data_IF_778275478324
#
_entry.id   IF_778275478324
#
_cell.length_a   1.000
_cell.length_b   1.000
_cell.length_c   1.000
_cell.angle_alpha   90.00
_cell.angle_beta   90.00
_cell.angle_gamma   90.00
#
_symmetry.space_group_name_H-M   'P 1'
#
loop_
_entity.id
_entity.type
_entity.pdbx_description
1 polymer ?
#
# COMPACT_ATOMS: atom_id res chain seq x y z
N UNK A 1 10.96 -39.54 28.85
CA UNK A 1 11.04 -38.41 27.56
C UNK A 1 10.51 -38.96 26.55
N UNK A 2 8.82 -37.92 26.28
CA UNK A 2 8.43 -38.08 25.35
C UNK A 2 7.50 -36.91 24.71
N UNK A 3 8.08 -36.14 23.60
CA UNK A 3 7.54 -35.08 23.43
C UNK A 3 6.21 -35.04 22.92
N UNK A 4 5.23 -33.81 23.23
CA UNK A 4 4.45 -33.62 23.06
C UNK A 4 4.57 -32.95 21.63
N UNK A 5 3.52 -33.55 20.37
CA UNK A 5 3.27 -33.01 19.23
C UNK A 5 1.61 -32.43 19.15
N UNK A 6 1.47 -31.03 19.94
CA UNK A 6 0.49 -30.29 20.12
C UNK A 6 0.39 -29.85 18.55
N UNK A 7 -0.82 -30.16 17.75
CA UNK A 7 -1.03 -29.62 16.32
C UNK A 7 -1.68 -28.91 16.81
N UNK A 8 -1.06 -27.05 16.62
CA UNK A 8 -1.55 -25.91 16.86
C UNK A 8 -2.62 -25.90 15.71
N UNK A 9 -3.78 -25.49 15.90
CA UNK A 9 -4.62 -25.43 14.69
C UNK A 9 -4.04 -24.28 14.25
N UNK A 10 -3.85 -23.93 12.73
CA UNK A 10 -4.03 -23.15 11.59
C UNK A 10 -4.53 -21.99 11.87
N UNK A 11 -4.16 -20.75 12.84
CA UNK A 11 -4.47 -19.67 12.96
C UNK A 11 -5.64 -19.34 11.06
N UNK A 12 -6.74 -19.09 11.42
CA UNK A 12 -7.66 -18.55 9.90
C UNK A 12 -6.98 -17.35 9.38
N UNK A 13 -6.43 -17.87 8.28
CA UNK A 13 -5.97 -17.18 7.48
C UNK A 13 -6.97 -16.07 6.96
N UNK A 14 -7.44 -14.64 7.24
CA UNK A 14 -8.67 -14.41 7.11
C UNK A 14 -8.59 -14.42 5.47
N UNK A 15 -9.38 -15.06 4.86
CA UNK A 15 -9.72 -15.15 3.33
C UNK A 15 -10.31 -13.70 3.15
N UNK A 16 -9.81 -13.14 2.44
CA UNK A 16 -9.91 -11.65 2.07
C UNK A 16 -10.67 -12.18 0.55
N UNK A 17 -12.50 -11.96 1.49
CA UNK A 17 -12.87 -12.34 0.03
C UNK A 17 -12.89 -11.37 -1.09
N UNK A 18 -12.88 -12.13 -2.27
CA UNK A 18 -12.89 -11.81 -3.26
C UNK A 18 -13.20 -9.94 -4.12
N UNK A 19 -13.32 -9.02 -2.95
CA UNK A 19 -13.06 -8.11 -3.17
C UNK A 19 -12.64 -7.66 -4.80
N UNK A 20 -13.64 -7.27 -5.56
CA UNK A 20 -12.77 -7.17 -6.41
C UNK A 20 -12.28 -5.63 -6.35
N UNK A 21 -10.47 -5.24 -6.48
CA UNK A 21 -9.76 -4.28 -6.58
C UNK A 21 -10.14 -3.25 -7.58
N UNK A 22 -9.99 -2.22 -7.38
CA UNK A 22 -10.44 -1.42 -8.62
C UNK A 22 -9.36 -0.66 -9.00
N UNK A 23 -8.48 -1.06 -10.20
CA UNK A 23 -7.06 -0.80 -10.67
C UNK A 23 -7.60 0.76 -11.31
N UNK A 24 -7.02 2.14 -10.85
CA UNK A 24 -7.33 3.45 -11.63
C UNK A 24 -6.21 3.67 -12.70
N UNK A 25 -6.62 4.71 -13.36
CA UNK A 25 -5.66 4.90 -14.04
C UNK A 25 -4.54 5.49 -13.52
N UNK A 26 -3.07 4.92 -13.86
CA UNK A 26 -1.57 5.92 -13.58
C UNK A 26 -1.93 6.54 -13.44
N UNK A 27 -1.38 7.66 -12.33
CA UNK A 27 -1.13 8.37 -11.29
C UNK A 27 -0.02 9.23 -11.42
N UNK A 28 0.02 10.50 -12.59
CA UNK A 28 1.71 11.02 -11.60
C UNK A 28 1.64 11.99 -10.79
N UNK A 29 2.50 11.95 -10.02
CA UNK A 29 2.50 12.85 -8.75
C UNK A 29 3.10 14.48 -9.04
N UNK A 30 3.61 14.00 -9.84
CA UNK A 30 4.72 15.68 -10.96
C UNK A 30 3.22 16.72 -10.95
N UNK A 31 1.91 16.12 -11.67
CA UNK A 31 0.74 16.98 -12.46
C UNK A 31 -0.30 16.97 -11.29
N UNK A 32 -0.05 16.86 -10.20
CA UNK A 32 -0.87 16.94 -8.85
C UNK A 32 -0.48 18.72 -7.86
N UNK A 33 -1.90 18.79 -7.40
CA UNK A 33 -1.61 19.94 -7.22
C UNK A 33 -0.88 19.40 -5.68
N UNK A 34 -0.43 20.59 -4.42
CA UNK A 34 0.36 20.29 -3.72
C UNK A 34 -0.48 19.92 -2.69
N UNK A 35 -1.84 19.84 -1.99
CA UNK A 35 -2.60 19.20 -1.50
C UNK A 35 -3.35 17.68 -1.58
N UNK A 36 -3.83 17.46 -2.98
CA UNK A 36 -3.53 16.35 -3.63
C UNK A 36 -2.59 15.22 -3.45
N UNK A 37 -1.43 15.56 -3.97
CA UNK A 37 0.08 15.31 -3.64
C UNK A 37 0.64 14.95 -2.18
N UNK A 38 0.00 15.54 -0.84
CA UNK A 38 0.09 15.02 0.15
C UNK A 38 -0.57 14.27 0.72
N UNK A 39 -2.22 14.01 0.44
CA UNK A 39 -3.27 13.58 0.63
C UNK A 39 -2.92 12.41 0.00
N UNK A 40 -2.20 12.12 -1.35
CA UNK A 40 -2.04 11.04 -1.85
C UNK A 40 -0.94 10.22 -1.18
N UNK A 41 0.28 10.94 -0.87
CA UNK A 41 1.36 10.62 0.50
C UNK A 41 0.83 9.84 1.74
N UNK A 42 -0.19 10.80 2.07
CA UNK A 42 -0.64 10.04 3.24
C UNK A 42 -1.15 8.62 3.19
N UNK A 43 -2.40 8.87 2.34
CA UNK A 43 -3.20 7.22 2.22
C UNK A 43 -1.81 6.03 1.37
N UNK A 44 -1.27 7.01 0.87
CA UNK A 44 0.12 5.60 0.35
C UNK A 44 0.38 4.82 1.67
N UNK A 45 1.25 5.92 2.15
CA UNK A 45 2.17 5.30 3.53
C UNK A 45 1.20 4.46 4.42
N UNK A 46 0.00 4.52 4.70
CA UNK A 46 -0.55 4.49 5.59
C UNK A 46 -1.27 2.82 5.06
N UNK A 47 -1.38 2.96 3.70
CA UNK A 47 -1.05 1.13 3.13
C UNK A 47 0.16 0.58 3.21
N UNK A 48 1.02 1.38 3.01
CA UNK A 48 2.51 0.73 2.91
C UNK A 48 2.94 0.25 4.26
N UNK A 49 2.72 0.86 5.54
CA UNK A 49 2.71 0.37 7.08
C UNK A 49 1.36 -0.51 7.39
N UNK A 50 0.45 -1.19 6.28
CA UNK A 50 -0.06 -2.00 6.53
C UNK A 50 0.47 -3.70 6.06
N UNK A 51 1.47 -3.17 5.12
CA UNK A 51 2.10 -4.58 4.38
C UNK A 51 3.72 -4.69 4.67
N UNK A 52 4.39 -3.19 5.39
CA UNK A 52 5.97 -3.09 5.71
C UNK A 52 5.63 -2.71 7.18
N UNK A 53 6.89 -3.44 7.60
CA UNK A 53 7.43 -2.22 9.05
C UNK A 53 8.87 -1.68 9.02
N UNK A 54 8.96 -0.38 8.97
CA UNK A 54 9.84 0.11 9.37
C UNK A 54 10.56 1.15 8.02
N UNK A 55 9.55 2.02 7.59
CA UNK A 55 9.77 2.97 6.93
C UNK A 55 8.98 4.19 7.25
N UNK A 56 9.81 5.13 7.74
CA UNK A 56 8.92 6.67 7.96
C UNK A 56 8.48 7.24 6.73
N UNK A 57 7.34 7.91 7.29
CA UNK A 57 6.65 8.98 6.17
C UNK A 57 7.05 9.34 5.25
N UNK A 58 8.09 10.58 6.05
CA UNK A 58 9.03 11.48 5.12
C UNK A 58 10.14 10.62 3.88
N UNK A 59 11.01 9.62 4.09
CA UNK A 59 11.37 8.64 3.46
C UNK A 59 10.59 8.00 2.59
N UNK A 60 9.10 7.69 2.87
CA UNK A 60 8.21 7.42 1.81
C UNK A 60 8.01 8.47 0.96
N UNK A 61 7.44 9.50 0.90
CA UNK A 61 7.16 10.52 0.38
C UNK A 61 8.40 10.55 -0.89
N UNK A 62 9.80 11.03 0.02
CA UNK A 62 10.42 11.61 -1.07
C UNK A 62 11.05 9.87 -1.82
N UNK A 63 11.29 8.70 -1.65
CA UNK A 63 11.35 7.65 -2.59
C UNK A 63 10.05 7.16 -3.52
N UNK A 64 8.82 7.30 -3.03
CA UNK A 64 7.52 6.96 -4.00
C UNK A 64 6.76 8.20 -4.66
N UNK A 65 6.76 8.72 -4.24
CA UNK A 65 5.60 10.30 -3.97
C UNK A 65 6.52 11.64 -5.55
N UNK A 66 7.74 11.62 -4.61
CA UNK A 66 8.94 13.05 -5.12
C UNK A 66 10.17 12.26 -5.58
N UNK A 67 10.48 11.14 -6.32
CA UNK A 67 11.45 10.41 -6.68
C UNK A 67 12.48 11.87 -7.52
N UNK A 68 13.48 12.06 -7.57
CA UNK A 68 14.11 12.77 -7.97
C UNK A 68 14.42 12.63 -9.77
N UNK A 69 13.82 10.86 -10.31
CA UNK A 69 13.69 10.78 -11.66
C UNK A 69 12.45 11.02 -12.14
N UNK A 70 11.48 11.90 -12.65
CA UNK A 70 10.40 12.08 -13.11
C UNK A 70 9.21 10.91 -13.71
N UNK A 71 9.85 10.31 -13.66
CA UNK A 71 9.25 9.07 -14.79
C UNK A 71 8.60 8.41 -13.54
N UNK A 72 8.42 8.36 -12.43
CA UNK A 72 7.69 7.37 -11.94
C UNK A 72 6.08 7.35 -11.80
N UNK A 73 5.61 6.11 -11.80
CA UNK A 73 4.09 5.60 -12.70
C UNK A 73 3.19 5.10 -10.81
N UNK A 74 2.49 5.55 -10.08
CA UNK A 74 1.86 4.73 -9.12
C UNK A 74 0.72 4.61 -9.64
N UNK A 75 0.57 3.20 -9.64
CA UNK A 75 -0.46 2.31 -9.83
C UNK A 75 -1.60 2.07 -8.53
N UNK A 76 -2.78 2.33 -8.61
CA UNK A 76 -3.91 2.44 -6.95
C UNK A 76 -4.47 1.09 -7.22
N UNK A 77 -4.42 0.32 -5.92
CA UNK A 77 -5.58 -0.80 -5.44
C UNK A 77 -5.96 -0.31 -4.85
N UNK A 78 -7.60 0.16 -4.73
CA UNK A 78 -8.89 0.47 -4.13
C UNK A 78 -10.01 -0.75 -3.62
N UNK A 79 -10.17 -0.46 -2.44
CA UNK A 79 -11.53 -1.62 -1.94
C UNK A 79 -12.60 -0.63 -2.47
N UNK A 80 -14.19 -1.14 -1.82
CA UNK A 80 -15.28 -0.68 -2.32
C UNK A 80 -15.31 0.35 -1.66
N UNK A 81 -15.07 0.76 -0.75
CA UNK A 81 -15.53 1.75 -0.05
C UNK A 81 -14.59 3.36 -0.51
N UNK A 82 -13.77 2.79 -1.41
CA UNK A 82 -12.46 3.65 -2.02
C UNK A 82 -11.27 3.70 -1.39
N UNK A 83 -10.62 3.35 -0.25
CA UNK A 83 -9.80 2.97 0.58
C UNK A 83 -8.94 2.66 -0.13
N UNK A 84 -7.48 3.21 0.01
CA UNK A 84 -6.33 2.72 -0.74
C UNK A 84 -6.24 1.26 -0.11
N UNK A 85 -5.84 0.15 -0.94
CA UNK A 85 -5.56 -1.45 0.13
C UNK A 85 -4.08 -1.70 -0.43
N UNK A 86 -3.71 -1.14 -1.65
CA UNK A 86 -2.06 -1.24 -2.01
C UNK A 86 -1.81 -1.18 -3.27
N UNK A 87 -0.63 -0.46 -4.10
CA UNK A 87 -0.03 0.24 -4.84
C UNK A 87 0.94 -0.43 -5.51
N UNK A 88 1.26 -0.12 -6.42
CA UNK A 88 2.76 -0.93 -7.32
C UNK A 88 3.18 0.73 -8.01
N UNK A 89 4.29 0.74 -8.05
CA UNK A 89 5.40 1.83 -8.38
C UNK A 89 6.19 1.48 -9.27
N UNK A 90 6.45 2.00 -10.43
CA UNK A 90 7.29 1.60 -11.72
C UNK A 90 8.07 2.81 -11.74
#
# INVERSE_FOLDING_TARGET
MAFSTLRSPLTTKRTIAQDRLFCDPPVDPSRLDPQARRRLSTELYAAHCRIFSGVDEHSFHDYVIAPEDADTRIQLYRDQAGEIVGYFAI
#
